data_IF_045979956727
#
_entry.id   IF_045979956727
#
_cell.length_a   1.000
_cell.length_b   1.000
_cell.length_c   1.000
_cell.angle_alpha   90.00
_cell.angle_beta   90.00
_cell.angle_gamma   90.00
#
_symmetry.space_group_name_H-M   'P 1'
#
loop_
_entity.id
_entity.type
_entity.pdbx_description
1 polymer ?
#
# COMPACT_ATOMS: atom_id res chain seq x y z
N UNK A 1 -24.46 2.00 -8.22
CA UNK A 1 -25.22 3.22 -7.92
C UNK A 1 -24.84 4.46 -8.88
N UNK A 2 -26.36 4.59 -9.96
CA UNK A 2 -26.11 5.57 -10.65
C UNK A 2 -26.51 6.73 -10.67
N UNK A 3 -25.96 7.67 -10.26
CA UNK A 3 -25.97 9.26 -10.35
C UNK A 3 -26.10 9.65 -11.95
N UNK A 4 -27.04 10.58 -11.29
CA UNK A 4 -27.29 11.38 -12.69
C UNK A 4 -26.85 12.57 -12.21
N UNK A 5 -26.18 13.21 -12.89
CA UNK A 5 -25.18 14.05 -12.83
C UNK A 5 -25.76 15.31 -13.68
N UNK A 6 -25.68 16.31 -13.32
CA UNK A 6 -25.60 17.43 -14.01
C UNK A 6 -24.78 18.13 -14.71
N UNK A 7 -24.87 17.57 -15.87
CA UNK A 7 -23.60 18.22 -16.82
C UNK A 7 -23.70 19.80 -17.82
N UNK A 8 -22.79 19.92 -18.00
CA UNK A 8 -23.05 22.06 -18.15
C UNK A 8 -22.63 21.67 -19.90
N UNK A 9 -23.89 22.42 -20.87
CA UNK A 9 -23.20 22.33 -22.55
C UNK A 9 -22.37 23.79 -22.09
N UNK A 10 -21.22 23.50 -22.84
CA UNK A 10 -20.55 24.62 -23.41
C UNK A 10 -19.79 25.10 -25.16
N UNK A 11 -20.06 25.86 -25.51
CA UNK A 11 -19.46 26.23 -26.49
C UNK A 11 -17.38 25.77 -26.77
N UNK A 12 -17.31 24.94 -27.55
CA UNK A 12 -16.09 24.50 -27.37
C UNK A 12 -14.43 25.62 -27.79
N UNK A 13 -15.58 26.24 -28.72
CA UNK A 13 -14.83 27.38 -28.99
C UNK A 13 -15.81 28.76 -29.37
N UNK A 14 -15.75 30.08 -28.35
CA UNK A 14 -16.72 30.64 -28.54
C UNK A 14 -16.71 31.48 -29.86
N UNK A 15 -15.77 32.07 -30.08
CA UNK A 15 -15.50 32.01 -31.81
C UNK A 15 -15.94 31.52 -32.96
N UNK A 16 -15.67 30.33 -32.87
CA UNK A 16 -16.50 29.43 -33.91
C UNK A 16 -18.01 29.87 -33.91
N UNK A 17 -19.01 30.34 -32.80
CA UNK A 17 -19.38 30.74 -32.96
C UNK A 17 -19.97 32.48 -33.87
N UNK A 18 -18.83 32.79 -34.17
CA UNK A 18 -19.04 34.69 -35.00
C UNK A 18 -19.19 34.38 -36.01
N UNK A 19 -18.67 33.32 -36.89
CA UNK A 19 -19.38 33.71 -38.23
C UNK A 19 -20.84 33.62 -38.66
N UNK A 20 -21.35 33.22 -37.90
CA UNK A 20 -23.11 33.32 -38.04
C UNK A 20 -23.63 34.93 -37.76
N UNK A 21 -23.47 35.21 -37.05
CA UNK A 21 -23.94 36.83 -36.52
C UNK A 21 -22.93 37.81 -37.56
N UNK A 22 -22.44 37.39 -37.96
CA UNK A 22 -21.10 37.89 -39.37
C UNK A 22 -21.89 38.25 -40.60
N UNK A 23 -22.33 37.30 -41.13
CA UNK A 23 -22.46 36.49 -42.27
C UNK A 23 -24.14 37.17 -41.77
N UNK A 24 -25.02 37.43 -41.48
CA UNK A 24 -26.18 37.91 -41.14
C UNK A 24 -26.03 39.49 -41.14
N UNK A 25 -25.12 40.02 -40.35
CA UNK A 25 -24.29 41.48 -40.87
C UNK A 25 -24.49 41.97 -42.57
N UNK A 26 -23.31 40.74 -42.45
CA UNK A 26 -22.65 40.88 -44.13
C UNK A 26 -24.34 41.09 -45.43
N UNK A 27 -24.93 39.97 -44.96
CA UNK A 27 -26.45 39.82 -45.77
C UNK A 27 -26.87 40.62 -45.85
N UNK A 28 -27.28 41.56 -44.26
CA UNK A 28 -28.40 42.78 -44.32
C UNK A 28 -27.20 44.31 -44.87
N UNK A 29 -25.77 44.24 -44.74
CA UNK A 29 -25.17 44.91 -45.65
C UNK A 29 -25.29 44.99 -46.70
N UNK A 30 -25.01 44.27 -47.77
CA UNK A 30 -25.20 43.82 -48.90
C UNK A 30 -25.62 42.48 -49.67
N UNK A 31 -26.98 42.77 -49.91
CA UNK A 31 -28.25 42.11 -50.19
C UNK A 31 -27.51 40.69 -51.73
N UNK A 32 -27.06 40.14 -51.52
CA UNK A 32 -26.36 38.93 -51.96
C UNK A 32 -27.62 37.95 -51.35
N UNK A 33 -28.09 37.17 -52.11
CA UNK A 33 -28.95 35.71 -51.46
C UNK A 33 -28.20 35.05 -51.22
N UNK A 34 -26.93 34.57 -51.63
CA UNK A 34 -25.97 33.56 -51.81
C UNK A 34 -25.44 33.71 -50.11
N UNK A 35 -25.23 34.76 -49.47
CA UNK A 35 -24.92 35.42 -47.95
C UNK A 35 -26.25 34.66 -46.90
N UNK A 36 -27.41 34.93 -47.90
CA UNK A 36 -28.98 34.38 -46.95
C UNK A 36 -28.25 32.97 -46.85
N UNK A 37 -28.39 32.45 -47.45
CA UNK A 37 -28.27 30.95 -47.52
C UNK A 37 -27.08 30.20 -46.74
N UNK A 38 -25.88 30.88 -46.99
CA UNK A 38 -24.59 30.97 -46.21
C UNK A 38 -25.30 31.10 -44.59
N UNK A 39 -25.58 32.03 -44.15
CA UNK A 39 -26.20 32.54 -43.17
C UNK A 39 -27.08 31.37 -42.33
N UNK A 40 -28.44 31.14 -43.19
CA UNK A 40 -29.31 29.92 -42.91
C UNK A 40 -28.38 28.39 -42.33
N UNK A 41 -27.51 27.95 -43.79
CA UNK A 41 -26.63 26.72 -43.98
C UNK A 41 -25.94 26.66 -42.33
N UNK A 42 -25.31 27.75 -41.58
CA UNK A 42 -24.57 27.81 -40.45
C UNK A 42 -25.49 27.76 -39.44
N UNK A 43 -26.77 28.64 -39.40
CA UNK A 43 -27.55 28.56 -38.18
C UNK A 43 -28.18 27.18 -38.13
N UNK A 44 -28.79 26.31 -38.91
CA UNK A 44 -29.34 24.86 -39.26
C UNK A 44 -28.15 24.10 -38.98
N UNK A 45 -27.04 24.23 -39.37
CA UNK A 45 -25.67 23.54 -38.71
C UNK A 45 -25.62 23.62 -37.30
N UNK A 46 -25.79 25.05 -36.64
CA UNK A 46 -25.52 24.94 -35.02
C UNK A 46 -26.17 24.84 -34.48
N UNK A 47 -27.77 24.82 -34.88
CA UNK A 47 -28.79 24.33 -34.27
C UNK A 47 -29.10 22.72 -34.00
N UNK A 48 -28.84 22.11 -34.92
CA UNK A 48 -28.71 20.71 -35.16
C UNK A 48 -27.18 20.01 -34.24
N UNK A 49 -26.34 20.96 -34.25
CA UNK A 49 -25.20 20.46 -33.56
C UNK A 49 -25.36 20.41 -31.77
N UNK A 50 -25.63 21.76 -31.17
CA UNK A 50 -26.79 22.22 -29.92
C UNK A 50 -27.62 21.15 -29.99
N UNK A 51 -28.16 20.53 -30.56
CA UNK A 51 -29.51 19.51 -30.37
C UNK A 51 -28.96 18.46 -30.31
N UNK A 52 -27.76 17.67 -30.89
CA UNK A 52 -26.99 16.16 -30.98
C UNK A 52 -26.37 16.71 -29.78
N UNK A 53 -25.75 17.13 -28.73
CA UNK A 53 -25.07 17.24 -27.90
C UNK A 53 -25.85 17.05 -26.65
N UNK A 54 -27.46 18.14 -26.84
CA UNK A 54 -28.08 17.97 -25.82
C UNK A 54 -28.80 16.53 -25.60
N UNK A 55 -29.43 15.91 -26.84
CA UNK A 55 -29.65 14.18 -27.22
C UNK A 55 -28.95 13.54 -26.45
N UNK A 56 -27.48 12.94 -26.92
CA UNK A 56 -26.70 12.70 -26.35
C UNK A 56 -25.67 12.80 -24.91
N UNK A 57 -25.37 13.81 -24.36
CA UNK A 57 -24.78 13.79 -23.15
C UNK A 57 -25.38 13.69 -22.32
N UNK A 58 -26.73 13.96 -21.92
CA UNK A 58 -27.33 13.55 -20.38
C UNK A 58 -27.75 12.31 -20.51
N UNK A 59 -27.63 11.35 -21.77
CA UNK A 59 -27.92 9.71 -22.01
C UNK A 59 -26.86 9.18 -21.76
N UNK A 60 -25.63 9.40 -21.66
CA UNK A 60 -24.39 8.71 -21.90
C UNK A 60 -24.24 8.43 -19.92
N UNK A 61 -23.80 7.38 -19.58
CA UNK A 61 -23.77 6.37 -18.29
C UNK A 61 -22.73 5.96 -18.29
N UNK A 62 -21.80 6.19 -17.29
CA UNK A 62 -20.43 5.64 -17.26
C UNK A 62 -19.98 4.92 -15.86
N UNK A 63 -19.99 3.68 -15.69
CA UNK A 63 -19.93 2.84 -14.58
C UNK A 63 -18.71 2.67 -14.64
N UNK A 64 -17.53 2.79 -13.21
CA UNK A 64 -16.51 1.72 -12.92
C UNK A 64 -16.64 0.93 -11.55
N UNK A 65 -16.30 -0.27 -12.04
CA UNK A 65 -16.02 -1.19 -11.12
C UNK A 65 -14.51 -1.34 -10.76
N UNK A 66 -14.61 -1.83 -9.58
CA UNK A 66 -12.65 -1.68 -8.84
C UNK A 66 -13.08 -2.95 -8.46
N UNK A 67 -12.17 -4.64 -8.20
CA UNK A 67 -12.03 -5.61 -7.96
C UNK A 67 -11.78 -5.05 -6.21
N UNK A 68 -10.62 -4.92 -6.28
CA UNK A 68 -10.36 -4.31 -4.95
C UNK A 68 -9.93 -3.20 -4.46
N UNK A 69 -10.26 -2.48 -2.85
CA UNK A 69 -9.84 -1.36 -2.30
C UNK A 69 -8.17 -1.55 -1.74
N UNK A 70 -7.42 -2.17 -2.21
CA UNK A 70 -6.25 -2.49 -1.66
C UNK A 70 -5.46 -3.43 -2.92
N UNK A 71 -3.96 -3.09 -2.81
CA UNK A 71 -3.23 -3.54 -3.86
C UNK A 71 -1.71 -3.72 -3.11
N UNK A 72 -1.11 -5.03 -3.88
CA UNK A 72 0.32 -4.94 -3.27
C UNK A 72 1.45 -3.85 -4.20
N UNK A 73 2.63 -3.95 -3.53
CA UNK A 73 3.55 -3.15 -4.75
C UNK A 73 4.02 -3.99 -5.43
N UNK A 74 3.75 -4.30 -6.94
CA UNK A 74 3.53 -5.86 -7.90
C UNK A 74 2.45 -5.91 -8.40
N UNK A 75 1.28 -6.35 -7.73
CA UNK A 75 0.08 -5.79 -8.42
C UNK A 75 -1.01 -5.30 -9.43
N UNK A 76 -1.39 -5.92 -10.20
CA UNK A 76 -2.16 -5.27 -11.47
C UNK A 76 -3.10 -4.58 -10.73
N UNK A 77 -3.47 -3.48 -10.51
CA UNK A 77 -4.30 -2.83 -10.47
C UNK A 77 -5.55 -2.99 -11.61
N UNK A 78 -6.89 -3.46 -11.37
CA UNK A 78 -8.11 -4.13 -12.62
C UNK A 78 -8.97 -3.10 -12.10
N UNK A 79 -9.48 -2.33 -13.14
CA UNK A 79 -10.39 -1.73 -13.25
C UNK A 79 -11.71 -2.11 -14.72
N UNK A 80 -12.87 -2.14 -13.93
CA UNK A 80 -13.70 -2.56 -15.09
C UNK A 80 -14.08 -1.54 -14.92
N UNK A 81 -14.80 -0.76 -16.47
CA UNK A 81 -15.39 -0.09 -17.21
C UNK A 81 -16.60 -0.34 -18.22
N UNK A 82 -17.57 0.67 -17.89
CA UNK A 82 -18.82 0.02 -18.71
C UNK A 82 -19.17 1.66 -19.30
N UNK A 83 -19.47 1.58 -20.21
CA UNK A 83 -20.14 3.24 -20.74
C UNK A 83 -21.40 2.52 -21.83
N UNK A 84 -22.35 3.30 -21.58
CA UNK A 84 -24.30 2.96 -21.93
C UNK A 84 -24.17 4.04 -22.80
N UNK A 85 -24.57 4.22 -24.10
CA UNK A 85 -25.62 5.46 -24.55
C UNK A 85 -27.15 4.77 -24.50
N UNK A 86 -27.65 5.67 -23.96
CA UNK A 86 -28.83 5.25 -23.82
C UNK A 86 -29.78 6.33 -24.89
N UNK A 87 -29.11 6.88 -25.87
CA UNK A 87 -29.25 8.09 -26.65
C UNK A 87 -29.83 7.27 -27.98
N UNK A 88 -30.34 7.42 -29.18
CA UNK A 88 -30.76 6.86 -30.62
C UNK A 88 -29.31 7.59 -30.98
N UNK A 89 -28.89 8.24 -30.84
CA UNK A 89 -27.81 8.88 -31.47
C UNK A 89 -26.24 8.52 -31.03
N UNK A 90 -25.37 8.38 -32.04
CA UNK A 90 -23.94 7.61 -31.60
C UNK A 90 -22.99 8.91 -30.71
N UNK A 91 -22.34 8.40 -29.65
CA UNK A 91 -21.48 9.14 -29.26
C UNK A 91 -20.32 9.29 -30.30
N UNK A 92 -19.93 10.23 -30.85
CA UNK A 92 -18.78 9.19 -31.85
C UNK A 92 -17.25 9.64 -30.81
N UNK A 93 -17.28 10.66 -30.17
CA UNK A 93 -16.44 10.24 -29.35
C UNK A 93 -16.73 11.12 -27.51
N UNK A 94 -16.08 9.95 -26.74
CA UNK A 94 -15.98 10.71 -25.30
C UNK A 94 -14.66 10.56 -24.40
N UNK A 95 -14.44 11.68 -24.34
CA UNK A 95 -12.82 11.81 -23.72
C UNK A 95 -13.17 11.50 -21.87
N UNK A 96 -12.79 10.81 -21.33
CA UNK A 96 -12.46 10.45 -20.20
C UNK A 96 -11.29 10.87 -19.22
N UNK A 97 -11.45 11.79 -18.76
CA UNK A 97 -9.85 12.10 -17.82
C UNK A 97 -10.67 11.59 -16.33
N UNK A 98 -9.53 10.81 -15.78
CA UNK A 98 -9.39 10.35 -14.27
C UNK A 98 -8.31 10.66 -13.20
N UNK A 99 -8.39 11.72 -12.68
CA UNK A 99 -7.94 12.56 -11.45
C UNK A 99 -7.30 11.81 -10.53
N UNK A 100 -6.69 10.78 -11.04
CA UNK A 100 -5.88 9.39 -10.44
C UNK A 100 -4.54 9.71 -9.88
N UNK A 101 -4.09 9.80 -8.79
CA UNK A 101 -2.60 10.01 -7.77
C UNK A 101 -1.75 8.77 -7.97
N UNK A 102 -2.64 7.63 -8.35
CA UNK A 102 -1.52 6.20 -8.51
C UNK A 102 -0.65 6.17 -9.64
N UNK A 103 0.80 6.47 -9.07
CA UNK A 103 1.99 6.28 -10.34
C UNK A 103 1.68 5.10 -11.15
N UNK A 104 2.28 5.82 -12.28
CA UNK A 104 2.35 4.82 -13.52
C UNK A 104 0.42 4.53 -14.32
N UNK A 105 -0.36 4.77 -13.47
CA UNK A 105 -1.63 4.95 -14.06
C UNK A 105 -2.37 5.61 -14.94
N UNK A 106 -2.69 5.45 -15.96
CA UNK A 106 -3.02 6.66 -16.78
C UNK A 106 -4.66 6.40 -17.13
N UNK A 107 -5.42 7.92 -16.23
CA UNK A 107 -6.99 7.48 -16.66
C UNK A 107 -7.68 8.11 -17.60
N UNK A 108 -6.42 8.52 -18.82
CA UNK A 108 -7.44 9.61 -19.80
C UNK A 108 -7.56 8.28 -21.04
N UNK A 109 -8.65 8.80 -21.32
CA UNK A 109 -9.08 7.54 -22.30
C UNK A 109 -10.32 8.41 -23.95
N UNK A 110 -10.17 7.91 -24.39
CA UNK A 110 -11.26 8.19 -25.48
C UNK A 110 -12.08 7.09 -26.00
N UNK A 111 -13.31 6.96 -26.06
CA UNK A 111 -14.08 5.76 -26.20
C UNK A 111 -15.04 6.32 -27.21
N UNK A 112 -15.99 5.16 -28.25
CA UNK A 112 -17.02 5.66 -28.80
C UNK A 112 -18.51 4.69 -28.26
N UNK A 113 -19.54 4.99 -28.57
CA UNK A 113 -20.41 4.16 -28.16
C UNK A 113 -21.64 4.57 -29.19
N UNK A 114 -22.15 3.57 -29.80
CA UNK A 114 -23.51 3.79 -30.88
C UNK A 114 -24.42 4.04 -30.18
N UNK A 115 -25.60 4.44 -30.78
CA UNK A 115 -26.67 4.39 -29.85
C UNK A 115 -27.55 3.18 -29.46
N UNK A 116 -27.39 3.33 -28.10
CA UNK A 116 -28.23 2.07 -27.41
C UNK A 116 -27.25 0.91 -26.66
N UNK A 117 -25.84 1.38 -27.55
CA UNK A 117 -24.51 0.22 -27.56
C UNK A 117 -24.55 0.71 -25.35
N UNK A 118 -23.75 -0.60 -25.13
CA UNK A 118 -23.48 -1.00 -24.25
C UNK A 118 -21.33 -1.72 -24.26
N UNK A 119 -20.72 -0.49 -23.88
CA UNK A 119 -18.90 -1.12 -24.20
C UNK A 119 -18.50 -1.14 -23.06
N UNK A 120 -17.69 -2.35 -22.77
CA UNK A 120 -17.00 -2.41 -21.08
C UNK A 120 -15.52 -3.07 -22.02
N UNK A 121 -14.95 -1.70 -21.49
CA UNK A 121 -13.54 -2.81 -21.04
C UNK A 121 -12.45 -2.51 -19.70
N UNK A 122 -11.36 -2.99 -19.61
CA UNK A 122 -10.17 -3.18 -18.48
C UNK A 122 -9.40 -2.06 -18.99
N UNK A 123 -9.04 -1.65 -18.16
CA UNK A 123 -7.88 -1.05 -17.49
C UNK A 123 -6.81 -1.48 -16.65
N UNK A 124 -5.43 -1.45 -16.85
CA UNK A 124 -4.72 -1.84 -15.77
C UNK A 124 -3.82 -1.15 -15.57
N UNK A 125 -3.23 -1.13 -14.58
CA UNK A 125 -2.19 -0.63 -14.11
C UNK A 125 -1.08 -1.59 -13.33
N UNK A 126 0.42 -1.12 -12.98
CA UNK A 126 0.74 -1.85 -12.10
C UNK A 126 1.37 -1.21 -10.74
N UNK A 127 1.23 -1.47 -9.37
CA UNK A 127 1.48 -0.79 -8.29
C UNK A 127 2.97 -0.86 -8.16
N UNK A 128 3.59 0.24 -8.42
CA UNK A 128 5.20 0.70 -8.54
C UNK A 128 5.79 0.71 -6.91
N UNK A 129 4.74 1.37 -6.37
CA UNK A 129 5.11 2.21 -4.88
C UNK A 129 3.95 1.99 -3.81
N UNK A 130 4.15 1.90 -3.02
CA UNK A 130 3.31 1.82 -1.21
C UNK A 130 2.99 3.25 -1.26
N UNK A 131 1.78 3.26 -0.81
CA UNK A 131 0.98 4.88 -0.26
C UNK A 131 -0.48 4.52 -0.61
N UNK A 132 -1.29 5.53 0.04
CA UNK A 132 -2.31 6.02 -0.28
C UNK A 132 -2.73 6.73 -1.52
N UNK A 133 -3.35 6.25 -2.18
CA UNK A 133 -3.69 7.05 -3.52
C UNK A 133 -5.37 7.05 -3.61
N UNK A 134 -5.47 7.94 -4.37
CA UNK A 134 -6.76 8.46 -4.49
C UNK A 134 -7.18 8.33 -6.53
N UNK A 135 -8.38 7.61 -6.25
CA UNK A 135 -8.95 7.14 -7.75
C UNK A 135 -9.97 8.52 -8.00
N UNK A 136 -9.95 9.12 -9.19
CA UNK A 136 -11.35 9.93 -9.21
C UNK A 136 -11.21 11.55 -8.49
N UNK A 137 -11.65 12.68 -8.81
CA UNK A 137 -13.00 12.38 -9.28
C UNK A 137 -12.58 12.07 -11.28
N UNK A 138 -13.38 11.61 -11.30
CA UNK A 138 -13.72 11.30 -12.89
C UNK A 138 -14.64 12.72 -13.69
N UNK A 139 -13.79 12.89 -14.98
CA UNK A 139 -14.14 14.10 -15.85
C UNK A 139 -14.63 13.63 -17.29
N UNK A 140 -15.62 13.94 -17.97
CA UNK A 140 -15.95 12.77 -18.89
C UNK A 140 -16.17 14.43 -20.08
N UNK A 141 -16.19 14.37 -20.86
CA UNK A 141 -16.55 15.26 -22.23
C UNK A 141 -16.95 14.60 -23.12
N UNK A 142 -18.22 15.09 -24.20
CA UNK A 142 -18.31 14.69 -25.00
C UNK A 142 -18.75 15.98 -26.15
N UNK A 143 -18.45 15.69 -27.21
CA UNK A 143 -19.24 16.91 -28.39
C UNK A 143 -19.89 16.69 -29.60
N UNK A 144 -20.38 17.44 -30.50
CA UNK A 144 -21.09 16.54 -31.49
C UNK A 144 -20.07 16.69 -32.39
N UNK A 145 -20.50 16.56 -33.79
CA UNK A 145 -19.10 15.86 -34.59
C UNK A 145 -18.88 16.70 -35.66
N UNK A 146 -19.09 18.05 -34.96
CA UNK A 146 -18.45 19.42 -36.07
C UNK A 146 -17.65 20.05 -34.58
N UNK A 147 -17.54 19.70 -33.40
CA UNK A 147 -17.00 20.24 -32.39
C UNK A 147 -17.49 21.73 -31.93
N UNK A 148 -18.75 22.09 -32.15
CA UNK A 148 -19.02 23.08 -31.83
C UNK A 148 -18.96 23.58 -30.40
N UNK A 149 -19.78 22.22 -29.79
CA UNK A 149 -20.42 22.14 -28.76
C UNK A 149 -19.92 20.89 -28.02
N UNK A 150 -19.75 21.25 -26.79
CA UNK A 150 -19.62 19.88 -26.10
C UNK A 150 -20.31 19.69 -24.51
N UNK A 151 -20.31 18.41 -24.08
CA UNK A 151 -21.34 18.36 -22.36
C UNK A 151 -20.50 17.71 -21.58
N UNK A 152 -19.86 18.58 -21.15
CA UNK A 152 -18.87 18.19 -20.21
C UNK A 152 -19.73 17.65 -18.63
N UNK A 153 -19.41 16.56 -18.01
CA UNK A 153 -19.49 15.94 -16.48
C UNK A 153 -19.22 15.81 -15.79
N UNK A 154 -18.96 16.18 -14.54
CA UNK A 154 -18.28 15.16 -13.32
C UNK A 154 -18.91 14.22 -12.63
N UNK A 155 -17.97 13.28 -12.27
CA UNK A 155 -18.55 12.26 -11.29
C UNK A 155 -17.87 12.28 -10.55
N UNK A 156 -18.78 13.08 -9.46
CA UNK A 156 -18.23 12.91 -7.77
C UNK A 156 -17.91 12.09 -7.58
N UNK A 157 -16.94 11.61 -6.49
CA UNK A 157 -16.63 10.09 -5.86
C UNK A 157 -14.92 10.00 -6.16
N UNK A 158 -14.12 10.22 -5.28
CA UNK A 158 -12.91 10.29 -4.90
C UNK A 158 -12.77 8.83 -4.48
N UNK A 159 -12.17 7.39 -4.81
CA UNK A 159 -11.99 6.40 -4.13
C UNK A 159 -10.58 6.29 -3.44
N UNK A 160 -10.45 6.00 -2.43
CA UNK A 160 -8.90 5.36 -1.79
C UNK A 160 -8.82 3.92 -2.63
N UNK A 161 -7.37 4.23 -2.42
CA UNK A 161 -6.88 2.25 -2.83
C UNK A 161 -5.29 2.96 -1.94
N UNK A 162 -5.31 1.77 -0.96
CA UNK A 162 -3.90 1.22 -0.28
C UNK A 162 -3.35 0.46 -1.39
N UNK A 163 -2.21 0.98 -1.30
CA UNK A 163 -0.90 0.46 -1.73
C UNK A 163 0.11 -0.53 -0.63
N UNK A 164 0.00 -1.63 -0.24
CA UNK A 164 1.19 -2.59 0.61
C UNK A 164 2.56 -2.18 0.47
N UNK A 165 3.08 -2.34 1.33
CA UNK A 165 4.37 -2.86 0.86
C UNK A 165 4.71 -4.74 0.80
N UNK A 166 5.29 -4.50 -0.30
CA UNK A 166 4.98 -5.71 -0.97
C UNK A 166 6.37 -6.99 0.54
N UNK A 167 5.76 -7.91 0.53
CA UNK A 167 6.38 -9.40 1.29
C UNK A 167 7.24 -9.82 0.91
N UNK A 168 8.80 -10.16 1.52
CA UNK A 168 9.71 -11.21 0.56
C UNK A 168 10.57 -12.05 1.51
N UNK A 169 10.82 -12.82 1.40
CA UNK A 169 11.11 -14.04 1.79
C UNK A 169 12.69 -13.83 2.26
N UNK A 170 12.94 -13.99 3.54
CA UNK A 170 14.48 -13.34 3.81
C UNK A 170 14.93 -14.81 4.53
N UNK A 171 15.94 -15.34 3.42
CA UNK A 171 16.36 -16.38 2.99
C UNK A 171 17.60 -16.09 4.33
N UNK A 172 18.14 -17.23 5.16
CA UNK A 172 19.06 -16.86 6.49
C UNK A 172 18.69 -16.06 7.63
N UNK A 173 17.95 -15.57 7.74
CA UNK A 173 17.64 -14.76 8.82
C UNK A 173 17.18 -15.68 10.00
N UNK A 174 17.90 -15.70 10.99
CA UNK A 174 17.01 -16.52 12.56
C UNK A 174 16.57 -15.39 13.26
N UNK A 175 15.36 -15.59 13.36
CA UNK A 175 14.91 -14.97 14.66
C UNK A 175 15.78 -14.88 15.81
N UNK A 176 15.45 -13.91 16.56
CA UNK A 176 16.28 -13.50 18.20
C UNK A 176 15.25 -14.23 18.87
N UNK A 177 15.97 -15.43 19.87
CA UNK A 177 15.18 -15.41 20.68
C UNK A 177 15.17 -15.66 21.74
N UNK A 178 13.87 -14.66 22.39
CA UNK A 178 14.01 -13.78 23.68
C UNK A 178 14.11 -14.92 25.36
N UNK A 179 15.09 -15.09 25.51
CA UNK A 179 15.17 -16.05 26.78
C UNK A 179 14.31 -15.54 28.10
N UNK A 180 13.61 -16.94 28.49
CA UNK A 180 12.85 -16.35 29.72
C UNK A 180 14.54 -16.46 30.57
N UNK A 181 14.15 -15.09 31.03
CA UNK A 181 14.45 -14.60 33.01
C UNK A 181 13.78 -15.97 33.82
N UNK A 182 14.39 -16.69 34.17
CA UNK A 182 14.24 -17.60 35.03
C UNK A 182 14.42 -17.23 36.30
N UNK A 183 13.24 -16.55 37.12
CA UNK A 183 12.79 -16.22 38.22
C UNK A 183 11.70 -16.43 38.82
N UNK A 184 11.18 -17.07 40.12
CA UNK A 184 10.11 -17.29 40.28
C UNK A 184 8.97 -16.41 40.54
N UNK A 185 9.13 -14.78 40.33
CA UNK A 185 8.20 -13.87 39.78
C UNK A 185 7.13 -14.16 38.93
N UNK A 186 7.73 -14.54 37.47
CA UNK A 186 7.13 -15.04 36.62
C UNK A 186 5.87 -15.65 36.70
N UNK A 187 6.17 -17.09 37.70
CA UNK A 187 5.06 -17.94 37.97
C UNK A 187 4.02 -17.32 38.56
N UNK A 188 4.10 -16.36 39.08
CA UNK A 188 3.08 -15.09 39.76
C UNK A 188 2.21 -14.68 39.36
N UNK A 189 2.23 -14.21 37.80
CA UNK A 189 1.29 -13.57 36.96
C UNK A 189 1.25 -14.18 35.93
N UNK A 190 1.77 -15.83 35.97
CA UNK A 190 0.79 -16.17 34.58
C UNK A 190 -0.15 -17.34 35.08
N UNK A 191 -0.78 -16.99 36.79
CA UNK A 191 -2.18 -17.40 37.17
C UNK A 191 -3.21 -17.25 36.07
N UNK A 192 -3.19 -16.34 35.10
CA UNK A 192 -4.79 -15.53 34.42
C UNK A 192 -4.24 -16.38 33.25
N UNK A 193 -2.89 -16.84 32.32
CA UNK A 193 -3.39 -17.21 31.09
C UNK A 193 -3.65 -18.44 31.56
N UNK A 194 -4.45 -19.14 30.40
CA UNK A 194 -4.92 -20.38 30.43
C UNK A 194 -3.85 -20.84 29.80
N UNK A 195 -3.30 -22.25 30.26
CA UNK A 195 -1.80 -22.67 29.69
C UNK A 195 -2.95 -23.68 29.31
N UNK A 196 -2.29 -23.50 27.62
CA UNK A 196 -1.91 -24.85 26.52
C UNK A 196 -1.83 -26.11 26.79
N UNK A 197 -2.70 -26.92 27.14
CA UNK A 197 -1.69 -28.39 27.75
C UNK A 197 -1.20 -28.80 26.24
N UNK A 198 -0.06 -28.96 26.54
CA UNK A 198 0.90 -29.77 25.41
C UNK A 198 0.78 -31.39 25.10
N UNK A 199 0.69 -31.76 27.00
CA UNK A 199 0.70 -33.10 26.58
C UNK A 199 0.48 -33.82 28.27
N UNK A 200 0.45 -35.20 28.09
CA UNK A 200 0.69 -36.32 29.68
C UNK A 200 1.83 -36.66 29.40
N UNK A 201 2.47 -36.37 30.84
CA UNK A 201 3.98 -37.51 30.88
C UNK A 201 3.04 -38.34 32.45
N UNK A 202 3.99 -39.13 32.38
CA UNK A 202 3.99 -39.64 33.90
C UNK A 202 4.41 -38.86 35.30
N UNK A 203 4.06 -38.49 36.06
CA UNK A 203 4.33 -37.85 37.50
C UNK A 203 6.07 -39.07 37.69
N UNK A 204 6.82 -37.68 37.98
CA UNK A 204 8.08 -37.39 38.43
C UNK A 204 8.47 -36.94 39.42
N UNK A 205 8.94 -37.65 40.78
CA UNK A 205 9.10 -37.02 42.24
C UNK A 205 9.63 -35.71 41.92
N UNK A 206 8.82 -34.45 42.65
CA UNK A 206 9.42 -33.48 42.31
C UNK A 206 8.41 -32.70 41.69
N UNK A 207 7.44 -33.26 40.78
CA UNK A 207 6.31 -32.40 40.42
C UNK A 207 5.58 -31.61 40.79
N UNK A 208 4.87 -30.77 40.78
CA UNK A 208 3.88 -29.87 41.16
C UNK A 208 2.99 -30.35 41.29
N UNK A 209 1.84 -31.21 42.74
CA UNK A 209 0.42 -31.24 42.88
C UNK A 209 -0.26 -30.83 42.18
N UNK A 210 -0.12 -29.92 41.51
CA UNK A 210 -1.42 -28.88 41.48
C UNK A 210 -1.56 -29.05 39.58
N UNK A 211 -0.22 -29.34 39.05
CA UNK A 211 -0.42 -29.74 37.98
C UNK A 211 -0.66 -31.33 37.48
N UNK A 212 -1.13 -32.19 38.43
CA UNK A 212 -1.95 -33.70 38.16
C UNK A 212 -2.95 -33.50 37.14
N UNK A 213 -2.85 -34.43 36.56
CA UNK A 213 -4.52 -34.33 35.58
C UNK A 213 -5.33 -35.33 35.79
N UNK A 214 -6.12 -35.19 36.98
CA UNK A 214 -7.00 -35.82 37.33
C UNK A 214 -7.87 -36.75 37.06
N UNK A 215 -8.71 -36.29 35.82
CA UNK A 215 -9.47 -37.04 35.29
C UNK A 215 -8.27 -38.08 34.58
N UNK A 216 -7.67 -37.88 34.04
CA UNK A 216 -6.37 -38.99 33.24
C UNK A 216 -6.23 -40.23 34.51
N UNK A 217 -5.49 -39.98 35.52
CA UNK A 217 -5.50 -40.35 36.70
C UNK A 217 -6.49 -41.65 37.14
N UNK A 218 -7.73 -41.16 37.37
CA UNK A 218 -9.02 -41.64 37.73
C UNK A 218 -9.14 -42.76 36.11
N UNK A 219 -9.15 -42.42 35.24
CA UNK A 219 -8.96 -43.35 33.91
C UNK A 219 -7.44 -44.92 33.88
N UNK A 220 -6.51 -44.07 34.12
CA UNK A 220 -5.68 -45.23 34.11
C UNK A 220 -4.78 -45.91 35.02
N UNK A 221 -5.61 -45.17 36.87
CA UNK A 221 -4.64 -45.49 37.43
C UNK A 221 -3.05 -45.49 38.26
N UNK A 222 -2.57 -43.98 37.12
CA UNK A 222 -1.30 -44.12 37.07
C UNK A 222 -0.89 -42.33 37.55
N UNK A 223 -0.37 -41.74 37.84
CA UNK A 223 -0.45 -40.36 38.29
C UNK A 223 0.16 -39.73 36.86
N UNK A 224 -0.52 -39.18 36.19
CA UNK A 224 -0.13 -38.06 35.23
C UNK A 224 -0.12 -36.35 35.36
N UNK A 225 0.58 -36.08 35.35
CA UNK A 225 1.28 -34.74 34.81
C UNK A 225 0.81 -33.95 33.58
N UNK A 226 -0.01 -33.07 33.72
CA UNK A 226 -0.04 -31.98 32.58
C UNK A 226 1.31 -31.33 32.47
N UNK A 227 1.91 -31.50 30.73
CA UNK A 227 2.85 -31.14 30.14
C UNK A 227 2.57 -29.73 29.53
N UNK A 228 2.67 -28.57 30.17
CA UNK A 228 2.17 -27.24 29.24
C UNK A 228 3.09 -27.10 28.43
N UNK A 229 2.95 -26.82 27.10
CA UNK A 229 3.11 -26.61 26.00
C UNK A 229 4.17 -25.02 26.34
N UNK A 230 5.36 -24.91 26.81
CA UNK A 230 5.92 -24.04 26.63
C UNK A 230 5.97 -23.16 25.21
N UNK A 231 5.17 -21.99 25.72
CA UNK A 231 4.87 -21.15 24.86
C UNK A 231 6.26 -20.25 24.99
N UNK A 232 7.19 -20.70 23.84
CA UNK A 232 8.59 -20.72 23.35
C UNK A 232 9.59 -19.35 23.26
N UNK A 233 8.17 -18.65 22.98
CA UNK A 233 8.89 -16.93 22.20
C UNK A 233 8.59 -15.94 22.85
N UNK A 234 9.28 -14.98 23.29
CA UNK A 234 8.78 -13.70 23.82
C UNK A 234 8.40 -13.02 22.24
N UNK A 235 7.83 -11.83 22.95
CA UNK A 235 7.39 -11.07 21.95
C UNK A 235 8.68 -10.26 21.16
N UNK A 236 8.29 -10.25 19.76
CA UNK A 236 9.72 -9.65 18.78
C UNK A 236 9.28 -8.68 18.33
N UNK A 237 9.52 -7.29 19.04
CA UNK A 237 9.62 -5.99 18.67
C UNK A 237 10.51 -5.50 17.69
N UNK A 238 9.73 -5.43 16.52
CA UNK A 238 10.77 -4.32 15.31
C UNK A 238 10.80 -2.84 15.55
N UNK A 239 12.00 -2.45 15.56
CA UNK A 239 12.01 -0.88 15.93
C UNK A 239 12.69 -0.77 14.09
N UNK A 240 12.07 -0.16 13.39
CA UNK A 240 12.25 0.85 12.33
C UNK A 240 12.61 1.87 12.34
N UNK A 241 13.68 2.12 12.00
CA UNK A 241 14.25 3.89 11.55
C UNK A 241 14.26 4.29 10.92
N UNK A 242 13.53 5.26 11.30
CA UNK A 242 12.68 6.31 9.90
C UNK A 242 13.78 7.79 10.59
N UNK A 243 14.14 7.97 10.91
CA UNK A 243 15.39 9.26 11.09
C UNK A 243 15.67 9.89 9.78
N UNK A 244 15.41 10.77 9.51
CA UNK A 244 16.05 12.03 8.57
C UNK A 244 17.41 11.40 8.13
N UNK A 245 17.99 12.13 9.26
CA UNK A 245 19.87 11.94 8.91
C UNK A 245 20.50 10.22 8.95
N UNK A 246 19.56 9.54 9.16
CA UNK A 246 19.74 8.26 8.62
C UNK A 246 20.01 8.10 7.55
N UNK A 247 18.84 8.27 6.41
CA UNK A 247 18.66 8.59 5.40
C UNK A 247 19.64 9.54 4.18
N UNK A 248 20.07 10.27 4.86
CA UNK A 248 20.66 11.12 3.73
C UNK A 248 22.09 10.74 3.54
N UNK A 249 22.75 10.17 4.52
CA UNK A 249 23.90 9.05 4.02
C UNK A 249 24.06 8.08 3.73
N UNK A 250 22.55 7.23 3.91
CA UNK A 250 22.71 6.09 2.91
C UNK A 250 22.33 6.09 1.62
N UNK A 251 22.69 7.52 1.03
CA UNK A 251 21.63 7.33 -0.34
C UNK A 251 23.05 6.92 -1.17
N UNK A 252 22.69 6.25 -2.49
CA UNK A 252 24.08 5.84 -3.18
C UNK A 252 24.53 6.98 -3.94
N UNK A 253 25.81 7.11 -4.45
CA UNK A 253 26.51 8.01 -5.03
C UNK A 253 25.61 8.33 -6.09
N UNK A 254 25.40 9.43 -6.69
CA UNK A 254 24.08 9.64 -7.61
C UNK A 254 25.05 9.14 -8.95
N UNK A 255 25.03 8.01 -9.64
CA UNK A 255 25.31 7.52 -11.02
C UNK A 255 24.47 8.62 -11.72
N UNK A 256 25.42 9.73 -12.37
CA UNK A 256 24.68 10.77 -13.07
C UNK A 256 24.98 9.90 -14.58
N UNK A 257 23.47 9.33 -14.71
CA UNK A 257 23.62 9.07 -16.06
C UNK A 257 22.10 8.07 -16.40
N UNK A 258 21.14 7.77 -15.02
CA UNK A 258 19.58 7.38 -14.97
C UNK A 258 19.10 8.63 -15.42
N UNK A 259 18.91 8.76 -16.48
CA UNK A 259 18.14 10.21 -17.61
C UNK A 259 16.25 9.58 -16.54
N UNK A 260 15.80 10.09 -15.87
CA UNK A 260 14.76 9.75 -15.17
C UNK A 260 13.69 10.02 -16.60
N UNK A 261 13.02 9.17 -16.86
CA UNK A 261 11.92 8.61 -17.39
C UNK A 261 10.95 9.04 -17.29
N UNK A 262 11.20 10.67 -17.35
CA UNK A 262 9.73 11.66 -18.08
C UNK A 262 9.04 11.21 -19.21
N UNK A 263 8.06 9.73 -18.72
CA UNK A 263 7.43 8.76 -20.25
C UNK A 263 6.68 9.94 -20.10
N UNK A 264 6.77 10.68 -21.47
CA UNK A 264 6.04 11.24 -22.28
C UNK A 264 6.09 10.18 -23.31
N UNK A 265 5.22 9.41 -23.30
CA UNK A 265 4.25 8.04 -24.32
C UNK A 265 3.55 8.98 -25.37
N UNK A 266 4.29 9.28 -26.25
CA UNK A 266 3.81 9.50 -27.54
C UNK A 266 2.97 8.06 -28.34
N UNK A 267 1.47 8.02 -28.30
CA UNK A 267 1.08 6.97 -29.14
C UNK A 267 1.61 6.70 -30.18
N UNK A 268 1.75 5.51 -30.29
CA UNK A 268 1.86 4.66 -31.48
C UNK A 268 1.02 3.23 -31.35
N UNK A 269 -0.40 2.69 -31.70
CA UNK A 269 -0.95 1.60 -31.70
C UNK A 269 -0.14 1.03 -32.87
N UNK A 270 0.40 -0.13 -31.67
CA UNK A 270 0.80 -1.42 -31.98
C UNK A 270 0.15 -2.24 -31.38
N UNK A 271 -0.67 -3.03 -31.46
CA UNK A 271 -1.20 -4.38 -31.17
C UNK A 271 -0.46 -5.42 -31.30
N UNK A 272 0.86 -5.45 -30.06
CA UNK A 272 1.91 -7.04 -29.60
C UNK A 272 1.72 -7.42 -28.54
N UNK A 273 1.43 -8.52 -27.99
CA UNK A 273 1.16 -8.83 -26.73
C UNK A 273 2.82 -9.11 -26.35
N UNK A 274 3.38 -8.42 -26.19
CA UNK A 274 4.38 -8.62 -25.53
C UNK A 274 4.64 -8.46 -23.71
N UNK A 275 4.16 -9.74 -22.83
CA UNK A 275 4.48 -10.15 -21.85
C UNK A 275 5.61 -9.41 -21.54
N UNK A 276 5.51 -7.93 -21.15
CA UNK A 276 6.56 -7.60 -20.79
C UNK A 276 6.94 -7.72 -19.51
N UNK A 277 7.53 -8.94 -19.16
CA UNK A 277 8.09 -9.05 -17.35
C UNK A 277 8.80 -8.00 -16.96
N UNK A 278 7.88 -7.26 -16.27
CA UNK A 278 8.37 -6.09 -15.11
C UNK A 278 8.75 -6.43 -14.56
N UNK A 279 10.26 -6.48 -14.28
CA UNK A 279 11.02 -7.09 -13.05
C UNK A 279 10.94 -5.42 -12.15
N UNK A 280 10.02 -5.56 -11.24
CA UNK A 280 9.46 -4.03 -10.19
C UNK A 280 10.82 -4.53 -9.53
N UNK A 281 11.71 -3.61 -9.41
CA UNK A 281 12.42 -3.66 -8.02
C UNK A 281 11.88 -2.51 -7.21
N UNK A 282 10.90 -2.90 -6.18
CA UNK A 282 10.14 -1.86 -5.44
C UNK A 282 11.06 -1.21 -4.20
N UNK A 283 12.39 -1.71 -3.98
CA UNK A 283 13.44 -0.92 -2.99
C UNK A 283 14.64 -0.51 -3.83
N UNK A 284 14.29 0.69 -4.84
CA UNK A 284 15.66 1.32 -5.02
C UNK A 284 15.83 2.03 -3.87
N UNK A 285 15.85 2.71 -3.34
CA UNK A 285 15.72 3.34 -1.78
C UNK A 285 16.09 2.35 -0.53
N UNK A 286 17.16 3.53 0.20
CA UNK A 286 17.23 2.72 1.43
C UNK A 286 15.52 2.52 2.41
N UNK A 287 14.86 3.35 2.46
CA UNK A 287 13.72 3.68 3.24
C UNK A 287 12.63 2.77 2.75
N UNK A 288 12.47 2.39 1.18
CA UNK A 288 11.95 1.25 0.67
C UNK A 288 12.29 -0.42 1.12
N UNK A 289 13.86 -0.18 1.11
CA UNK A 289 14.00 -2.21 1.57
C UNK A 289 14.12 -1.96 2.95
N UNK A 290 13.93 -0.86 4.03
CA UNK A 290 14.04 -0.85 5.24
C UNK A 290 12.31 -1.51 5.48
N UNK A 291 12.13 -0.94 4.99
CA UNK A 291 10.02 -1.05 5.12
C UNK A 291 9.85 -2.62 4.50
N UNK A 292 10.39 -3.11 3.40
CA UNK A 292 9.94 -4.31 2.93
C UNK A 292 10.98 -5.55 3.70
N UNK A 293 11.80 -5.36 4.17
CA UNK A 293 12.75 -5.86 5.28
C UNK A 293 11.81 -5.70 6.76
N UNK A 294 11.08 -5.01 7.13
CA UNK A 294 10.41 -5.00 8.95
C UNK A 294 9.04 -5.29 8.43
N UNK A 295 8.54 -5.40 7.39
CA UNK A 295 7.42 -5.90 6.93
C UNK A 295 7.64 -7.77 6.69
N UNK A 296 8.39 -7.69 5.77
CA UNK A 296 8.51 -9.40 5.72
C UNK A 296 9.25 -10.08 6.96
N UNK A 297 9.63 -9.53 7.78
CA UNK A 297 10.38 -10.13 9.29
C UNK A 297 8.92 -10.04 9.99
N UNK A 298 8.03 -8.80 10.12
CA UNK A 298 6.86 -9.35 10.57
C UNK A 298 5.83 -10.73 9.83
N UNK A 299 5.80 -10.91 8.65
CA UNK A 299 5.17 -12.23 7.93
C UNK A 299 5.72 -13.06 8.96
N UNK A 300 7.04 -13.11 8.64
CA UNK A 300 7.78 -14.55 8.88
C UNK A 300 7.92 -14.83 10.51
N UNK A 301 7.99 -13.35 11.42
CA UNK A 301 7.80 -14.17 12.74
C UNK A 301 6.12 -14.68 13.18
N UNK A 302 5.48 -13.77 12.78
CA UNK A 302 3.93 -14.15 13.04
C UNK A 302 3.87 -15.56 12.09
N UNK A 303 3.99 -16.19 11.17
CA UNK A 303 4.15 -17.42 10.80
C UNK A 303 4.84 -18.30 11.59
N UNK A 304 5.85 -17.83 12.34
CA UNK A 304 6.02 -18.93 13.05
C UNK A 304 5.72 -18.88 14.51
N UNK A 305 4.41 -18.35 14.85
CA UNK A 305 3.40 -18.11 15.91
C UNK A 305 3.82 -17.49 16.84
N UNK A 306 4.74 -16.20 16.76
CA UNK A 306 5.26 -15.08 17.67
C UNK A 306 4.51 -13.97 17.91
N UNK A 307 4.38 -13.60 18.80
CA UNK A 307 3.84 -11.97 19.20
C UNK A 307 4.76 -11.35 18.16
N UNK A 308 4.36 -10.30 17.82
CA UNK A 308 5.23 -8.83 17.14
C UNK A 308 4.77 -7.92 17.35
N UNK A 309 5.55 -6.77 17.34
CA UNK A 309 5.01 -5.52 17.87
C UNK A 309 6.31 -4.99 17.08
N UNK A 310 5.42 -3.35 16.33
CA UNK A 310 5.93 -2.11 15.86
C UNK A 310 6.61 -1.16 16.25
N UNK A 311 7.70 -0.85 16.41
CA UNK A 311 8.08 0.66 17.06
C UNK A 311 8.75 1.28 15.77
N UNK A 312 8.32 2.63 15.49
CA UNK A 312 8.93 3.30 14.41
C UNK A 312 8.62 4.69 14.58
N UNK A 313 9.29 5.76 14.36
CA UNK A 313 8.83 7.41 14.35
C UNK A 313 9.27 8.43 13.43
N UNK A 314 8.13 8.49 12.45
CA UNK A 314 8.27 9.59 11.04
C UNK A 314 7.91 11.24 11.22
N UNK A 315 7.89 11.65 12.71
CA UNK A 315 7.29 12.75 13.24
C UNK A 315 5.90 12.73 13.82
N UNK A 316 5.37 10.95 13.67
CA UNK A 316 4.51 10.54 14.38
C UNK A 316 4.91 8.99 15.06
N UNK A 317 4.35 8.84 15.84
CA UNK A 317 4.85 7.79 16.71
C UNK A 317 4.02 6.67 16.43
N UNK A 318 5.18 5.70 15.73
CA UNK A 318 4.33 4.59 14.82
C UNK A 318 4.49 3.10 16.38
N UNK A 319 3.23 2.98 16.85
CA UNK A 319 3.63 1.74 17.80
C UNK A 319 2.31 0.69 17.54
N UNK A 320 2.48 -0.55 17.45
CA UNK A 320 1.59 -1.41 17.23
C UNK A 320 2.11 -2.47 18.36
N UNK A 321 1.53 -2.85 19.20
CA UNK A 321 1.78 -3.33 20.08
C UNK A 321 1.10 -4.99 19.81
N UNK A 322 2.67 -5.59 20.65
CA UNK A 322 2.55 -7.57 20.03
C UNK A 322 1.21 -7.89 19.75
N UNK A 323 0.92 -8.94 18.95
CA UNK A 323 -0.11 -9.53 18.90
C UNK A 323 0.45 -10.67 17.58
N UNK A 324 -0.61 -11.43 17.82
CA UNK A 324 -0.39 -12.77 16.86
C UNK A 324 -0.89 -12.92 15.68
N UNK A 325 -1.31 -13.75 14.77
CA UNK A 325 -2.30 -13.84 13.46
C UNK A 325 -2.49 -13.07 12.55
N UNK A 326 -3.02 -13.19 11.62
CA UNK A 326 -2.85 -12.63 10.14
C UNK A 326 -3.74 -10.96 10.25
N UNK A 327 -3.95 -10.68 11.37
CA UNK A 327 -5.03 -9.45 11.71
C UNK A 327 -3.76 -8.59 12.01
N UNK A 328 -2.62 -9.26 12.92
CA UNK A 328 -1.63 -8.14 13.04
C UNK A 328 -0.77 -8.00 12.41
N UNK A 329 -0.08 -8.95 11.46
CA UNK A 329 0.26 -8.18 10.12
C UNK A 329 -0.16 -7.18 9.43
N UNK A 330 -1.50 -7.44 9.33
CA UNK A 330 -2.39 -5.99 8.30
C UNK A 330 -1.95 -4.86 9.09
N UNK A 331 -2.23 -4.62 10.97
CA UNK A 331 -2.27 -3.42 11.44
C UNK A 331 -0.63 -3.13 11.46
N UNK A 332 0.18 -4.09 11.05
CA UNK A 332 1.76 -3.51 11.15
C UNK A 332 1.68 -2.53 9.53
N UNK A 333 1.26 -3.87 8.48
CA UNK A 333 1.26 -3.50 7.28
C UNK A 333 0.49 -2.10 7.19
N UNK A 334 -0.30 -1.51 7.38
CA UNK A 334 -1.16 -0.19 7.54
C UNK A 334 -0.07 0.71 8.13
N UNK A 335 0.51 0.63 9.39
CA UNK A 335 1.50 1.76 9.93
C UNK A 335 2.43 1.92 8.82
N UNK A 336 2.75 0.71 8.23
CA UNK A 336 3.89 0.90 7.31
C UNK A 336 3.55 1.32 5.78
N UNK A 337 2.70 1.87 5.65
CA UNK A 337 2.07 1.90 4.34
C UNK A 337 2.54 3.90 3.78
N UNK A 338 2.38 3.92 4.68
CA UNK A 338 2.73 6.19 4.26
C UNK A 338 3.89 6.36 5.60
N UNK A 339 4.62 5.37 5.77
CA UNK A 339 5.92 5.50 6.52
C UNK A 339 7.13 6.14 5.62
N UNK A 340 7.71 7.14 6.01
CA UNK A 340 8.45 8.24 5.26
C UNK A 340 9.68 8.50 6.68
N UNK A 341 10.92 8.19 5.61
CA UNK A 341 11.92 8.96 6.36
C UNK A 341 12.12 10.49 7.35
N UNK A 342 11.25 10.65 7.65
CA UNK A 342 10.76 12.07 8.28
C UNK A 342 11.07 12.08 9.77
N UNK A 343 11.52 11.44 10.53
CA UNK A 343 11.65 11.37 11.77
C UNK A 343 12.94 12.59 12.59
N UNK A 344 12.27 13.01 13.56
CA UNK A 344 13.37 13.84 14.25
C UNK A 344 14.23 13.15 15.36
N UNK A 345 14.08 11.88 15.57
CA UNK A 345 14.59 11.52 16.59
C UNK A 345 15.47 10.44 16.44
N UNK A 346 16.75 10.02 16.27
CA UNK A 346 17.67 9.13 16.34
C UNK A 346 17.01 7.49 16.92
N UNK A 347 17.30 6.98 16.40
CA UNK A 347 17.17 5.58 16.29
C UNK A 347 17.00 5.02 18.14
N UNK A 348 17.90 5.51 18.40
CA UNK A 348 18.54 5.20 19.59
C UNK A 348 17.46 5.88 21.09
N UNK A 349 17.04 6.78 20.69
CA UNK A 349 16.06 7.50 21.31
C UNK A 349 14.62 6.93 20.97
N UNK A 350 14.01 6.34 20.03
CA UNK A 350 13.07 5.41 19.44
C UNK A 350 13.10 4.43 20.44
N UNK A 351 14.28 3.40 20.31
CA UNK A 351 14.40 2.13 21.56
C UNK A 351 14.27 2.79 23.27
N UNK A 352 14.98 3.97 23.42
CA UNK A 352 14.98 4.08 24.82
C UNK A 352 13.41 4.98 25.26
N UNK A 353 12.33 5.25 24.30
CA UNK A 353 11.13 5.90 24.58
C UNK A 353 10.22 4.02 24.83
N UNK A 354 10.67 3.71 23.87
CA UNK A 354 9.73 2.71 23.57
C UNK A 354 10.01 1.15 24.74
N UNK A 355 11.19 1.64 25.44
CA UNK A 355 11.15 1.06 26.76
C UNK A 355 11.50 1.13 27.71
N UNK A 356 11.01 2.85 28.29
CA UNK A 356 10.63 3.18 29.22
C UNK A 356 9.22 3.33 29.21
N UNK A 357 8.27 3.41 28.19
CA UNK A 357 6.66 3.29 27.87
C UNK A 357 6.10 2.19 29.00
N UNK A 358 6.95 1.45 29.25
CA UNK A 358 6.41 0.15 29.73
C UNK A 358 5.34 -0.68 29.24
N UNK A 359 5.30 -0.24 27.64
CA UNK A 359 4.62 -0.76 26.83
C UNK A 359 5.49 -2.21 26.41
N UNK A 360 6.43 -1.67 25.90
CA UNK A 360 7.27 -2.73 25.44
C UNK A 360 8.37 -3.93 26.46
N UNK A 361 8.52 -3.93 27.63
CA UNK A 361 8.76 -4.33 28.84
C UNK A 361 7.84 -5.78 29.25
N UNK A 362 7.72 -6.90 28.27
CA UNK A 362 7.21 -8.00 28.57
C UNK A 362 8.73 -8.72 28.65
N UNK A 363 8.87 -9.43 30.07
CA UNK A 363 10.20 -10.31 30.21
C UNK A 363 10.21 -11.24 29.23
N UNK A 364 11.85 -11.06 28.42
CA UNK A 364 11.85 -12.09 27.31
C UNK A 364 11.38 -11.53 26.13
N UNK A 365 11.13 -10.01 25.93
CA UNK A 365 10.60 -9.77 24.39
C UNK A 365 12.57 -9.41 23.75
N UNK A 366 12.29 -10.04 22.64
CA UNK A 366 13.63 -9.77 21.57
C UNK A 366 13.23 -8.35 20.40
N UNK A 367 14.23 -8.11 20.54
CA UNK A 367 14.15 -6.38 19.64
C UNK A 367 14.86 -7.21 18.02
N UNK A 368 14.48 -6.47 16.59
CA UNK A 368 15.06 -6.61 15.83
C UNK A 368 15.21 -5.04 14.96
N UNK A 369 15.84 -4.36 14.79
CA UNK A 369 16.46 -2.80 14.08
C UNK A 369 17.02 -3.59 12.90
N UNK A 370 16.04 -2.30 12.28
CA UNK A 370 16.06 -1.90 11.09
C UNK A 370 16.26 -0.41 10.46
N UNK A 371 17.70 -0.88 9.94
CA UNK A 371 18.46 0.79 10.07
C UNK A 371 19.76 0.29 8.51
N UNK A 372 19.53 1.97 8.17
CA UNK A 372 20.43 2.11 7.40
C UNK A 372 21.46 2.80 8.08
N UNK A 373 21.75 3.41 9.32
CA UNK A 373 22.42 4.20 9.94
C UNK A 373 23.71 3.33 10.20
N UNK A 374 25.02 3.96 9.75
CA UNK A 374 26.12 3.30 9.90
C UNK A 374 27.33 3.60 11.41
N UNK A 375 26.55 4.78 11.63
CA UNK A 375 27.48 5.44 12.70
C UNK A 375 27.66 4.31 13.99
N UNK A 376 26.70 3.58 14.19
CA UNK A 376 26.62 3.11 15.40
C UNK A 376 25.97 3.53 16.75
N UNK A 377 25.48 5.28 16.61
CA UNK A 377 25.41 5.51 17.75
C UNK A 377 24.15 4.70 18.78
N UNK A 378 23.30 4.22 17.98
CA UNK A 378 22.10 3.40 18.47
C UNK A 378 22.37 1.99 19.45
N UNK A 379 23.99 1.98 19.18
CA UNK A 379 24.42 0.93 19.36
C UNK A 379 24.63 0.15 20.82
N UNK A 380 24.65 1.29 21.95
CA UNK A 380 24.54 1.63 22.99
C UNK A 380 23.22 1.33 23.43
N UNK A 381 21.85 2.03 23.14
CA UNK A 381 20.51 1.56 23.54
C UNK A 381 20.52 -0.20 22.79
N UNK A 382 20.88 -0.69 22.34
CA UNK A 382 20.83 -2.29 21.85
C UNK A 382 21.64 -2.62 22.82
N UNK A 383 22.77 -2.54 23.04
CA UNK A 383 23.29 -3.03 24.14
C UNK A 383 22.60 -3.00 25.67
N UNK A 384 21.88 -1.96 25.61
CA UNK A 384 21.28 -1.86 26.91
C UNK A 384 20.17 -2.67 27.23
N UNK A 385 19.33 -2.86 25.88
CA UNK A 385 18.28 -3.77 25.67
C UNK A 385 18.78 -5.22 26.27
N UNK A 386 19.62 -5.62 25.36
CA UNK A 386 21.09 -7.29 25.48
C UNK A 386 21.09 -7.07 27.20
N UNK A 387 21.12 -6.19 27.93
CA UNK A 387 21.47 -6.38 29.08
C UNK A 387 20.98 -7.35 29.68
N UNK A 388 21.82 -8.48 30.76
CA UNK A 388 21.50 -9.44 31.19
C UNK A 388 20.85 -10.78 30.43
N UNK A 389 20.45 -10.78 28.98
CA UNK A 389 19.43 -11.59 27.56
C UNK A 389 20.47 -11.36 26.69
N UNK A 390 21.38 -12.36 26.55
CA UNK A 390 22.62 -12.10 25.26
C UNK A 390 21.56 -13.28 24.03
N UNK A 391 21.85 -12.64 22.88
CA UNK A 391 21.34 -13.01 21.66
C UNK A 391 19.17 -12.38 21.96
N UNK A 392 19.02 -11.81 22.86
CA UNK A 392 17.74 -11.00 22.63
C UNK A 392 17.69 -10.04 21.42
N UNK A 393 19.00 -9.66 20.95
CA UNK A 393 18.92 -8.67 19.68
C UNK A 393 19.20 -9.04 18.57
N UNK A 394 19.09 -8.19 17.59
CA UNK A 394 19.70 -8.62 16.19
C UNK A 394 19.22 -6.71 15.21
N UNK A 395 20.14 -6.82 14.34
CA UNK A 395 20.23 -5.89 13.67
C UNK A 395 20.06 -6.13 12.10
N UNK A 396 19.38 -5.49 11.44
CA UNK A 396 19.30 -5.71 9.78
C UNK A 396 20.06 -4.46 9.22
N UNK A 397 20.98 -4.64 8.74
CA UNK A 397 21.64 -3.39 8.08
C UNK A 397 21.33 -2.91 6.89
N UNK A 398 21.07 -1.79 6.19
CA UNK A 398 20.76 -1.52 4.98
C UNK A 398 21.63 -0.62 4.40
N UNK A 399 22.42 -1.29 3.14
CA UNK A 399 24.22 -0.66 2.74
C UNK A 399 23.78 -0.49 1.48
N UNK A 400 24.38 0.89 1.09
CA UNK A 400 24.30 1.07 -0.60
C UNK A 400 25.24 -0.16 -1.09
N UNK A 401 26.66 -0.38 -0.08
CA UNK A 401 27.64 -1.51 -0.96
C UNK A 401 27.79 -2.56 0.57
N UNK A 402 28.00 -3.94 -0.02
CA UNK A 402 28.43 -4.96 1.20
C UNK A 402 29.43 -4.03 2.17
N UNK A 403 30.57 -3.34 1.74
CA UNK A 403 31.57 -3.55 2.21
C UNK A 403 31.96 -2.30 3.39
N UNK A 404 30.49 -1.38 3.43
CA UNK A 404 30.11 -0.34 4.18
C UNK A 404 29.96 -1.02 5.67
N UNK A 405 29.54 -1.84 6.01
CA UNK A 405 29.00 -2.51 7.12
C UNK A 405 29.69 -3.62 8.10
N UNK A 406 30.79 -3.64 7.95
CA UNK A 406 31.87 -4.69 8.44
C UNK A 406 33.00 -4.08 9.81
N UNK A 407 32.92 -2.66 9.77
CA UNK A 407 32.84 -2.22 11.28
C UNK A 407 31.82 -2.55 12.29
N UNK A 408 30.73 -1.75 11.97
CA UNK A 408 29.17 -2.23 12.33
C UNK A 408 29.11 -3.52 12.90
N UNK A 409 29.14 -4.35 12.03
CA UNK A 409 28.95 -5.86 12.05
C UNK A 409 30.13 -6.18 12.84
N UNK A 410 31.40 -6.05 13.15
CA UNK A 410 32.07 -6.71 14.24
C UNK A 410 31.62 -6.31 15.71
N UNK A 411 31.62 -4.78 15.61
CA UNK A 411 31.05 -3.92 17.10
C UNK A 411 29.39 -4.64 17.59
N UNK A 412 28.45 -5.14 16.28
CA UNK A 412 27.63 -5.68 17.11
C UNK A 412 28.12 -7.19 17.30
N UNK A 413 28.40 -8.12 16.83
CA UNK A 413 28.97 -9.34 17.28
C UNK A 413 29.76 -8.99 18.78
N UNK A 414 30.27 -8.12 19.23
CA UNK A 414 31.05 -8.18 20.10
C UNK A 414 30.15 -7.77 21.58
N UNK A 415 28.80 -7.18 21.12
CA UNK A 415 27.93 -6.88 21.97
C UNK A 415 26.48 -7.85 22.56
N UNK A 416 26.96 -9.50 21.28
CA UNK A 416 26.29 -11.01 21.35
C UNK A 416 24.93 -10.29 20.43
N UNK A 417 25.07 -9.29 19.27
CA UNK A 417 23.99 -9.05 18.57
C UNK A 417 23.93 -9.84 17.51
N UNK A 418 23.27 -10.65 16.89
CA UNK A 418 23.62 -11.17 15.19
C UNK A 418 22.71 -9.86 14.34
N UNK A 419 23.66 -9.68 13.15
CA UNK A 419 23.72 -8.84 12.32
C UNK A 419 23.52 -9.70 10.74
N UNK A 420 22.57 -8.92 9.98
CA UNK A 420 22.33 -9.08 8.99
C UNK A 420 21.97 -7.68 7.75
N UNK A 421 22.96 -8.26 6.56
CA UNK A 421 23.13 -6.41 5.70
C UNK A 421 22.22 -6.96 4.30
N UNK A 422 21.83 -6.11 3.70
CA UNK A 422 21.11 -5.99 3.08
C UNK A 422 21.45 -4.97 2.13
N UNK A 423 21.78 -5.11 0.58
CA UNK A 423 22.47 -4.14 -0.51
C UNK A 423 20.80 -3.16 -0.88
N UNK A 424 20.80 -2.12 -0.91
CA UNK A 424 19.55 -1.50 -1.76
C UNK A 424 19.65 -2.04 -3.38
N UNK A 425 18.67 -2.56 -3.87
CA UNK A 425 18.78 -2.66 -5.62
C UNK A 425 19.00 -4.57 -5.33
N UNK A 426 19.31 -5.08 -4.38
CA UNK A 426 19.56 -6.52 -4.28
C UNK A 426 18.33 -7.05 -4.23
N UNK A 427 18.22 -8.32 -5.25
CA UNK A 427 16.73 -9.71 -5.41
C UNK A 427 16.38 -9.71 -4.30
N UNK A 428 15.48 -9.54 -4.20
CA UNK A 428 14.55 -10.74 -2.56
C UNK A 428 13.55 -11.37 -3.33
N UNK A 429 13.34 -12.62 -3.08
CA UNK A 429 12.55 -13.97 -3.39
C UNK A 429 10.83 -13.30 -2.63
N UNK A 430 9.59 -12.37 -3.53
CA UNK A 430 8.84 -12.25 -2.98
C UNK A 430 7.51 -13.23 -2.42
N UNK A 431 7.04 -13.31 -1.46
CA UNK A 431 6.02 -14.24 -0.99
C UNK A 431 4.80 -13.22 -1.01
N UNK A 432 3.51 -13.92 -1.71
CA UNK A 432 2.42 -13.64 -1.59
C UNK A 432 1.78 -13.44 -0.53
N UNK A 433 0.99 -12.92 -0.04
CA UNK A 433 0.60 -11.98 1.56
C UNK A 433 -0.43 -12.97 1.34
N UNK A 434 -1.11 -13.43 2.57
CA UNK A 434 -1.97 -13.50 3.07
C UNK A 434 -3.83 -13.25 2.46
N UNK A 435 -4.43 -13.09 1.14
CA UNK A 435 -5.27 -12.67 1.43
C UNK A 435 -6.00 -12.44 1.98
N UNK A 436 -6.32 -10.81 2.49
CA UNK A 436 -7.64 -10.81 3.62
C UNK A 436 -9.08 -11.49 2.80
N UNK A 437 -9.76 -11.81 3.88
CA UNK A 437 -10.90 -13.14 4.14
C UNK A 437 -12.01 -11.35 3.40
N UNK A 438 -12.58 -11.98 2.08
CA UNK A 438 -13.69 -10.94 1.57
C UNK A 438 -14.25 -9.50 2.47
N UNK A 439 -14.09 -9.61 3.70
CA UNK A 439 -14.95 -8.65 4.49
C UNK A 439 -14.61 -7.28 4.42
N UNK A 440 -13.54 -6.72 4.20
CA UNK A 440 -12.67 -5.44 3.67
C UNK A 440 -13.92 -4.76 3.58
N UNK A 441 -14.53 -3.81 4.66
CA UNK A 441 -15.32 -2.54 4.38
C UNK A 441 -14.49 -1.35 4.74
N UNK A 442 -14.33 -0.32 3.71
CA UNK A 442 -14.00 0.38 3.60
C UNK A 442 -14.93 1.36 4.59
N UNK A 443 -14.37 2.30 5.79
CA UNK A 443 -14.98 2.94 6.93
C UNK A 443 -15.78 4.07 5.55
N UNK A 444 -16.76 5.19 5.78
CA UNK A 444 -16.90 6.40 5.23
C UNK A 444 -15.92 7.56 5.37
N UNK A 445 -14.65 7.30 6.44
CA UNK A 445 -13.25 8.17 6.61
C UNK A 445 -12.19 7.51 5.65
N UNK A 446 -12.21 6.46 4.67
CA UNK A 446 -11.58 5.89 4.12
C UNK A 446 -10.37 5.02 4.69
N UNK A 447 -10.57 4.63 6.08
CA UNK A 447 -10.58 3.55 6.87
C UNK A 447 -10.82 2.41 6.20
N UNK A 448 -9.64 1.22 6.07
CA UNK A 448 -10.26 -0.29 5.67
C UNK A 448 -10.61 -1.29 7.36
N UNK A 449 -11.34 -0.88 7.37
CA UNK A 449 -12.03 -1.89 8.82
C UNK A 449 -12.42 -3.47 8.48
N UNK A 450 -11.58 -4.10 8.84
CA UNK A 450 -11.57 -5.30 8.72
C UNK A 450 -12.99 -6.08 9.88
N UNK A 451 -13.92 -6.37 9.08
CA UNK A 451 -15.11 -6.97 9.63
C UNK A 451 -14.46 -8.48 10.07
N UNK A 452 -15.15 -8.51 11.37
CA UNK A 452 -15.23 -10.03 11.96
C UNK A 452 -15.83 -11.26 11.39
#
# INVERSE_FOLDING_TARGET
>A
MWLTLGGNIRAVQPWALLPGPLLLVLALAAPYRWLFFLAYAYLIVSVAAYWWVRRVGPRLRLHRSLRSAWAQVGDRLEEEWELANHSRLPALWLEIDDASTVPGYSGRRVASAEGGERRGWTTSAVCVQRGIYSLGPLQARTADPLGLFSYEWHQGGTRQIVVYPPLARLANVHLPWGQRGGTARAELLQQHATPSVGGLREYVPGDLPSHIHWPTVAHTGRLMVKEFDQERAGALWIALDLWAGAYQDARPPSTSGATGVQGHARGTLQSSVMRETFTIQPWDTPLELAVVIAASLAAQALSDGRLVGLLADDGRRRLVHPGRGPRQLWRILEELVDARAAGAFPLSEVIRQGRASRVVVSDGAALAVVTPALDGAWLAALAEWQRGRPGAAMALLIVATPSSAGALEARLATIGAASYTFTVGQALPLLNPPRPQATARVSPLGRVIMGA
#
